data_IF_625834925350
#
_entry.id   IF_625834925350
#
_cell.length_a   1.000
_cell.length_b   1.000
_cell.length_c   1.000
_cell.angle_alpha   90.00
_cell.angle_beta   90.00
_cell.angle_gamma   90.00
#
_symmetry.space_group_name_H-M   'P 1'
#
loop_
_entity.id
_entity.type
_entity.pdbx_description
1 polymer ?
#
# COMPACT_ATOMS: atom_id res chain seq x y z
N UNK A 1 -13.77 -19.37 9.42
CA UNK A 1 -12.55 -18.74 8.83
C UNK A 1 -13.00 -19.26 6.90
N UNK A 2 -14.00 -19.08 6.56
CA UNK A 2 -14.63 -19.41 5.53
C UNK A 2 -14.66 -18.37 4.34
N UNK A 3 -14.86 -17.26 5.32
CA UNK A 3 -15.76 -15.55 4.31
C UNK A 3 -14.87 -14.28 4.09
N UNK A 4 -13.28 -14.95 4.54
CA UNK A 4 -12.72 -13.34 3.89
C UNK A 4 -11.93 -13.93 2.32
N UNK A 5 -11.84 -14.88 2.24
CA UNK A 5 -11.45 -14.89 0.82
C UNK A 5 -12.25 -14.16 -0.65
N UNK A 6 -13.39 -14.41 -0.41
CA UNK A 6 -14.39 -13.74 -1.30
C UNK A 6 -14.28 -12.34 -1.86
N UNK A 7 -14.21 -11.17 -0.82
CA UNK A 7 -14.02 -9.65 -0.37
C UNK A 7 -12.70 -9.38 -1.39
N UNK A 8 -11.34 -10.07 -1.74
CA UNK A 8 -10.13 -9.33 -1.91
C UNK A 8 -10.47 -9.49 -3.91
N UNK A 9 -11.06 -10.50 -4.45
CA UNK A 9 -11.21 -10.68 -5.72
C UNK A 9 -11.98 -9.52 -6.29
N UNK A 10 -13.24 -9.07 -5.61
CA UNK A 10 -13.60 -7.72 -6.45
C UNK A 10 -13.50 -6.36 -6.10
N UNK A 11 -12.50 -6.36 -4.87
CA UNK A 11 -11.68 -5.19 -4.81
C UNK A 11 -10.82 -4.70 -5.76
N UNK A 12 -9.57 -5.74 -6.03
CA UNK A 12 -9.00 -5.23 -7.33
C UNK A 12 -9.71 -4.77 -9.03
N UNK A 13 -10.41 -5.44 -9.33
CA UNK A 13 -11.44 -4.54 -10.68
C UNK A 13 -11.52 -3.16 -10.23
N UNK A 14 -12.22 -2.58 -8.91
CA UNK A 14 -12.23 -1.63 -8.13
C UNK A 14 -11.26 -0.78 -8.49
N UNK A 15 -9.84 -1.12 -7.72
CA UNK A 15 -9.00 -0.11 -7.96
C UNK A 15 -8.47 0.81 -8.88
N UNK A 16 -8.58 0.25 -10.20
CA UNK A 16 -7.74 0.48 -11.25
C UNK A 16 -8.95 1.45 -12.17
N UNK A 17 -10.20 1.22 -11.61
CA UNK A 17 -11.48 1.80 -12.22
C UNK A 17 -11.48 3.37 -11.13
N UNK A 18 -11.46 3.11 -9.94
CA UNK A 18 -11.49 4.30 -8.74
C UNK A 18 -9.94 4.77 -9.33
N UNK A 19 -8.90 4.27 -9.25
CA UNK A 19 -8.01 5.07 -9.75
C UNK A 19 -7.96 5.87 -10.71
N UNK A 20 -8.72 5.64 -11.95
CA UNK A 20 -8.89 6.73 -13.04
C UNK A 20 -10.12 7.38 -12.95
N UNK A 21 -10.91 6.98 -11.91
CA UNK A 21 -12.28 8.10 -11.20
C UNK A 21 -11.63 9.43 -10.66
N UNK A 22 -10.64 8.88 -9.57
CA UNK A 22 -10.37 9.74 -8.83
C UNK A 22 -9.30 10.99 -9.61
N UNK A 23 -8.31 10.27 -10.61
CA UNK A 23 -7.55 10.62 -11.26
C UNK A 23 -8.38 12.13 -12.44
N UNK A 24 -9.60 11.67 -13.04
CA UNK A 24 -10.54 12.09 -13.24
C UNK A 24 -11.07 13.85 -12.37
N UNK A 25 -11.85 13.29 -11.31
CA UNK A 25 -12.18 14.38 -10.34
C UNK A 25 -11.15 14.97 -9.69
N UNK A 26 -9.77 14.68 -9.60
CA UNK A 26 -8.41 15.74 -9.38
C UNK A 26 -8.51 16.86 -10.87
N UNK A 27 -8.63 16.25 -12.15
CA UNK A 27 -8.27 17.01 -13.39
C UNK A 27 -9.51 17.60 -13.47
N UNK A 28 -10.83 17.96 -13.20
CA UNK A 28 -11.93 17.95 -13.28
C UNK A 28 -11.69 19.59 -12.17
N UNK A 29 -11.16 19.57 -10.73
CA UNK A 29 -11.03 20.11 -9.83
C UNK A 29 -9.79 20.87 -10.54
N UNK A 30 -8.78 20.75 -11.03
CA UNK A 30 -7.88 21.30 -11.59
C UNK A 30 -7.99 22.32 -12.61
N UNK A 31 -9.17 22.00 -13.85
CA UNK A 31 -10.14 22.78 -15.13
C UNK A 31 -10.79 23.90 -14.35
N UNK A 32 -10.75 23.99 -13.05
CA UNK A 32 -11.92 25.06 -12.49
C UNK A 32 -10.56 26.22 -11.91
N UNK A 33 -9.19 25.60 -11.80
CA UNK A 33 -8.14 26.54 -11.30
C UNK A 33 -7.37 27.89 -12.22
N UNK A 34 -8.02 27.58 -13.66
CA UNK A 34 -7.52 28.24 -15.15
C UNK A 34 -6.04 28.33 -15.22
N UNK A 35 -5.15 27.22 -15.10
CA UNK A 35 -3.73 27.69 -15.23
C UNK A 35 -3.32 28.45 -15.93
N UNK A 36 -2.21 28.96 -16.32
CA UNK A 36 -1.84 29.62 -16.67
C UNK A 36 -1.11 29.46 -18.01
N UNK A 37 0.13 28.14 -17.42
CA UNK A 37 0.45 27.13 -18.58
C UNK A 37 0.51 25.67 -18.19
N UNK A 38 0.19 24.94 -19.27
CA UNK A 38 0.25 23.59 -19.24
C UNK A 38 1.53 22.75 -18.61
N UNK A 39 2.42 23.35 -18.12
CA UNK A 39 3.26 22.75 -17.34
C UNK A 39 3.18 22.97 -15.82
N UNK A 40 2.16 24.51 -15.59
CA UNK A 40 1.93 24.55 -14.30
C UNK A 40 0.94 23.79 -13.93
N UNK A 41 0.07 23.45 -14.78
CA UNK A 41 -1.54 22.33 -14.48
C UNK A 41 -1.10 21.00 -14.36
N UNK A 42 -0.05 21.16 -15.08
CA UNK A 42 1.09 19.36 -15.02
C UNK A 42 1.25 19.34 -13.26
N UNK A 43 2.05 20.24 -13.18
CA UNK A 43 2.93 20.42 -11.50
C UNK A 43 1.76 19.83 -10.46
N UNK A 44 0.97 20.87 -10.82
CA UNK A 44 -0.12 21.06 -9.56
C UNK A 44 -1.39 19.86 -9.72
N UNK A 45 -1.19 18.81 -10.70
CA UNK A 45 -2.08 17.94 -11.05
C UNK A 45 -1.65 16.82 -9.80
N UNK A 46 -0.09 16.90 -10.43
CA UNK A 46 1.09 15.90 -10.32
C UNK A 46 0.98 16.20 -8.61
N UNK A 47 0.77 17.36 -8.07
CA UNK A 47 1.11 17.28 -6.37
C UNK A 47 -0.36 16.91 -5.68
N UNK A 48 -1.58 17.33 -6.47
CA UNK A 48 -2.60 16.70 -5.64
C UNK A 48 -3.07 15.55 -5.71
N UNK A 49 -2.88 14.90 -6.65
CA UNK A 49 -3.36 13.43 -7.48
C UNK A 49 -1.82 12.37 -6.38
N UNK A 50 -1.10 12.91 -6.46
CA UNK A 50 0.17 12.49 -5.31
C UNK A 50 0.04 12.78 -3.50
N UNK A 51 -0.59 13.79 -3.40
CA UNK A 51 -1.40 13.85 -1.89
C UNK A 51 -2.42 12.75 -1.72
N UNK A 52 -3.76 12.59 -2.30
CA UNK A 52 -4.23 11.77 -2.41
C UNK A 52 -4.05 10.21 -2.33
N UNK A 53 -3.09 10.18 -3.33
CA UNK A 53 -2.73 9.10 -3.22
C UNK A 53 -2.01 8.08 -2.13
N UNK A 54 -1.21 9.26 -1.57
CA UNK A 54 -0.14 9.24 -0.67
C UNK A 54 -1.18 8.90 0.77
N UNK A 55 -2.29 9.60 0.71
CA UNK A 55 -3.09 9.77 2.20
C UNK A 55 -3.85 8.26 1.82
N UNK A 56 -4.23 7.69 0.58
CA UNK A 56 -5.16 6.67 1.04
C UNK A 56 -3.91 5.36 0.74
N UNK A 57 -2.82 5.45 0.48
CA UNK A 57 -1.83 3.82 0.34
C UNK A 57 -1.44 3.99 2.31
N UNK A 58 -0.91 5.30 2.96
CA UNK A 58 -0.53 5.69 3.75
C UNK A 58 -1.33 5.17 5.20
N UNK A 59 -2.42 5.82 4.83
CA UNK A 59 -3.30 6.22 6.49
C UNK A 59 -3.61 5.09 6.94
N UNK A 60 -3.72 3.95 6.68
CA UNK A 60 -3.57 2.63 6.95
C UNK A 60 -2.73 2.08 7.89
N UNK A 61 -1.41 2.19 7.44
CA UNK A 61 -0.37 1.88 7.74
C UNK A 61 0.18 3.12 8.84
N UNK A 62 -0.14 4.43 8.44
CA UNK A 62 -0.31 5.19 9.89
C UNK A 62 -1.09 5.06 11.02
N UNK A 63 -2.04 4.48 11.16
CA UNK A 63 -3.35 3.92 11.60
C UNK A 63 -2.80 3.31 12.98
N UNK A 64 -1.75 1.92 12.02
CA UNK A 64 -1.13 0.75 12.78
C UNK A 64 -0.82 0.77 13.24
N UNK A 65 0.53 2.24 13.25
CA UNK A 65 2.06 2.30 13.60
C UNK A 65 1.94 3.06 14.96
N UNK A 66 0.96 4.38 14.87
CA UNK A 66 0.48 5.07 15.80
C UNK A 66 -0.27 4.92 16.94
N UNK A 67 -1.67 4.67 16.15
CA UNK A 67 -2.78 5.30 16.72
C UNK A 67 -3.37 3.92 17.35
N UNK A 68 -2.97 2.65 16.75
CA UNK A 68 -3.54 1.23 17.39
C UNK A 68 -2.81 0.39 18.42
N UNK A 69 -3.87 0.32 19.32
CA UNK A 69 -3.11 -0.26 20.75
C UNK A 69 -3.27 0.71 21.67
N UNK A 70 -2.90 2.22 21.15
CA UNK A 70 -2.34 3.06 22.10
C UNK A 70 -3.44 3.69 23.06
N UNK A 71 -4.93 3.58 22.68
CA UNK A 71 -5.85 4.56 23.43
C UNK A 71 -7.04 3.51 23.63
N UNK A 72 -6.85 2.06 23.87
CA UNK A 72 -7.38 0.74 24.22
C UNK A 72 -8.20 1.08 25.76
N UNK A 73 -7.33 1.99 26.68
CA UNK A 73 -7.64 2.16 28.01
C UNK A 73 -7.32 0.56 28.94
N UNK A 74 -7.70 0.62 30.09
CA UNK A 74 -7.39 -0.27 30.74
C UNK A 74 -8.59 -1.34 31.39
N UNK A 75 -8.22 -2.64 31.58
CA UNK A 75 -9.41 -3.59 31.66
C UNK A 75 -10.48 -3.24 32.96
N UNK A 76 -11.50 -3.13 32.41
CA UNK A 76 -12.32 -2.33 33.44
C UNK A 76 -12.88 -0.90 32.91
N UNK A 77 -12.36 -0.29 32.12
CA UNK A 77 -12.47 1.20 31.63
C UNK A 77 -12.04 1.00 30.33
N UNK A 78 -12.76 0.64 29.13
CA UNK A 78 -11.73 0.64 27.93
C UNK A 78 -12.57 1.95 27.54
N UNK A 79 -11.89 2.79 26.52
CA UNK A 79 -12.19 3.61 25.74
C UNK A 79 -13.41 3.07 24.15
N UNK A 80 -14.27 3.34 24.18
CA UNK A 80 -15.11 3.12 23.27
C UNK A 80 -15.27 4.37 22.26
N UNK A 81 -15.48 3.71 21.17
CA UNK A 81 -15.77 4.82 20.00
C UNK A 81 -17.19 5.04 19.72
N UNK A 82 -17.80 5.97 19.36
CA UNK A 82 -19.57 5.87 19.63
C UNK A 82 -20.60 4.86 20.39
N UNK A 83 -19.45 5.16 21.51
CA UNK A 83 -20.25 4.14 22.81
C UNK A 83 -20.55 2.55 22.90
N UNK A 84 -20.65 2.13 21.36
CA UNK A 84 -21.18 0.75 21.19
C UNK A 84 -19.43 0.11 20.84
N UNK A 85 -18.59 0.19 20.36
CA UNK A 85 -17.57 -0.58 19.78
C UNK A 85 -15.97 0.08 20.71
N UNK A 86 -15.42 -1.06 21.10
CA UNK A 86 -14.28 -1.25 21.70
C UNK A 86 -13.11 -1.04 20.99
N UNK A 87 -12.14 0.07 20.96
CA UNK A 87 -11.12 0.45 20.45
C UNK A 87 -10.23 -0.92 20.52
N UNK A 88 -9.75 -0.94 19.10
CA UNK A 88 -8.60 -2.48 18.66
C UNK A 88 -7.29 -2.17 19.47
N UNK A 89 -6.79 -3.15 19.96
CA UNK A 89 -5.87 -3.60 20.63
C UNK A 89 -5.02 -4.21 20.23
N UNK A 90 -3.38 -4.25 20.19
CA UNK A 90 -2.31 -5.01 19.41
C UNK A 90 -2.06 -6.41 19.98
N UNK A 91 -1.83 -7.34 19.16
CA UNK A 91 -1.31 -8.75 19.36
C UNK A 91 -0.55 -8.66 20.04
N UNK A 92 -0.47 -9.95 21.17
CA UNK A 92 0.83 -10.33 22.14
C UNK A 92 2.11 -10.16 21.29
N UNK A 93 2.83 -9.84 20.09
CA UNK A 93 4.00 -10.02 19.66
C UNK A 93 3.99 -8.41 19.29
N UNK A 94 3.02 -7.68 19.66
CA UNK A 94 3.38 -6.20 19.72
C UNK A 94 2.69 -5.35 17.65
N UNK A 95 2.31 -4.20 17.74
CA UNK A 95 1.87 -3.85 16.55
C UNK A 95 2.97 -3.91 15.31
N UNK A 96 4.15 -4.55 15.73
CA UNK A 96 5.15 -4.12 14.99
C UNK A 96 5.32 -4.98 14.00
N UNK A 97 4.98 -6.20 14.54
CA UNK A 97 4.86 -7.81 13.48
C UNK A 97 3.80 -7.15 12.54
N UNK A 98 2.71 -6.81 12.84
CA UNK A 98 1.13 -6.45 12.27
C UNK A 98 1.41 -5.56 11.13
N UNK A 99 2.57 -4.85 11.42
CA UNK A 99 3.09 -3.52 10.49
C UNK A 99 4.06 -4.56 9.48
N UNK A 100 4.96 -5.25 9.65
CA UNK A 100 5.44 -6.16 8.88
C UNK A 100 5.05 -6.67 7.95
N UNK A 101 4.12 -7.51 8.76
CA UNK A 101 2.81 -8.50 7.87
C UNK A 101 1.77 -7.71 6.61
N UNK A 102 2.00 -6.32 7.25
CA UNK A 102 1.13 -5.12 6.06
C UNK A 102 1.94 -5.04 4.83
N UNK A 103 3.24 -4.51 5.47
CA UNK A 103 4.08 -4.13 4.59
C UNK A 103 4.60 -4.68 3.20
N UNK A 104 4.76 -6.10 3.64
CA UNK A 104 4.74 -7.05 3.09
C UNK A 104 4.03 -7.85 1.96
N UNK A 105 2.70 -7.45 2.58
CA UNK A 105 1.58 -7.98 1.86
C UNK A 105 1.11 -6.94 0.65
N UNK A 106 1.70 -5.37 1.26
CA UNK A 106 1.73 -4.83 0.37
C UNK A 106 2.71 -4.50 -1.33
N UNK A 107 3.74 -4.74 -0.46
CA UNK A 107 4.66 -4.62 -1.42
C UNK A 107 5.29 -5.92 -1.90
N UNK A 108 4.44 -7.16 -1.69
CA UNK A 108 4.59 -8.11 -2.74
C UNK A 108 3.51 -8.27 -3.17
N UNK A 109 2.28 -8.25 -2.79
CA UNK A 109 0.72 -8.21 -3.61
C UNK A 109 1.08 -7.11 -5.03
N UNK A 110 1.08 -6.22 -4.61
CA UNK A 110 1.76 -5.33 -5.43
C UNK A 110 2.22 -5.31 -6.52
N UNK A 111 3.43 -6.02 -6.15
CA UNK A 111 4.42 -6.35 -7.61
C UNK A 111 4.30 -7.50 -8.32
N UNK A 112 3.87 -8.48 -7.81
CA UNK A 112 3.93 -10.26 -7.97
C UNK A 112 2.11 -10.71 -8.42
N UNK A 113 1.34 -9.58 -8.09
CA UNK A 113 0.20 -10.47 -8.63
C UNK A 113 -0.57 -9.02 -9.48
N UNK A 114 -0.29 -7.69 -9.12
CA UNK A 114 -0.67 -6.91 -10.06
C UNK A 114 -0.17 -7.08 -11.56
N UNK A 115 1.40 -6.90 -11.30
CA UNK A 115 2.33 -6.16 -12.70
C UNK A 115 2.14 -7.57 -13.81
N UNK A 116 2.62 -9.04 -12.83
CA UNK A 116 2.91 -10.15 -13.70
C UNK A 116 1.89 -10.87 -14.07
N UNK A 117 0.43 -10.93 -13.71
CA UNK A 117 -0.80 -11.56 -14.01
C UNK A 117 -1.64 -10.46 -15.02
N UNK A 118 -1.70 -9.34 -14.60
CA UNK A 118 -2.50 -8.21 -15.45
C UNK A 118 -1.83 -7.68 -17.01
N UNK A 119 -0.09 -7.69 -16.79
CA UNK A 119 0.55 -7.41 -17.93
C UNK A 119 1.14 -8.57 -18.92
N UNK A 120 0.71 -9.42 -18.60
CA UNK A 120 1.41 -11.07 -19.01
C UNK A 120 -0.12 -11.64 -19.43
N UNK A 121 -0.41 -11.86 -18.88
CA UNK A 121 -2.28 -12.42 -18.18
C UNK A 121 -2.61 -11.91 -19.47
N UNK A 122 -3.14 -10.98 -19.50
CA UNK A 122 -4.16 -10.17 -20.21
C UNK A 122 -4.26 -10.47 -21.64
N UNK A 123 -3.20 -9.91 -22.15
CA UNK A 123 -3.05 -10.03 -23.60
C UNK A 123 -2.56 -11.25 -24.29
N UNK A 124 -1.92 -12.14 -22.93
CA UNK A 124 -2.98 -13.85 -23.73
C UNK A 124 -3.75 -14.06 -23.93
N UNK A 125 -4.94 -13.62 -22.86
CA UNK A 125 -5.51 -13.90 -22.52
C UNK A 125 -6.57 -13.66 -23.62
N UNK A 126 -6.54 -12.09 -24.01
CA UNK A 126 -7.10 -11.91 -25.28
C UNK A 126 -7.03 -12.38 -26.27
N UNK A 127 -6.08 -12.48 -26.67
CA UNK A 127 -5.51 -13.43 -27.64
C UNK A 127 -5.75 -14.77 -27.67
N UNK A 128 -5.81 -15.92 -26.41
CA UNK A 128 -6.59 -16.87 -26.89
C UNK A 128 -7.92 -16.64 -26.43
N UNK A 129 -9.07 -15.86 -26.24
CA UNK A 129 -10.49 -15.75 -26.27
C UNK A 129 -10.14 -15.31 -27.73
N UNK A 130 -9.78 -14.75 -28.31
CA UNK A 130 -10.11 -14.10 -29.83
C UNK A 130 -9.52 -15.16 -31.00
N UNK A 131 -8.37 -16.32 -30.78
CA UNK A 131 -8.35 -17.44 -31.38
C UNK A 131 -9.37 -18.34 -30.85
N UNK A 132 -10.02 -18.44 -29.83
CA UNK A 132 -11.14 -19.30 -29.63
C UNK A 132 -12.83 -19.19 -30.31
N UNK A 133 -13.05 -17.69 -30.08
CA UNK A 133 -13.92 -16.79 -31.02
C UNK A 133 -14.05 -16.61 -32.31
N UNK A 134 -12.72 -17.11 -32.81
CA UNK A 134 -12.41 -16.62 -34.71
C UNK A 134 -12.70 -18.18 -35.12
N UNK A 135 -12.95 -19.60 -34.05
CA UNK A 135 -13.21 -20.74 -34.06
C UNK A 135 -14.72 -20.97 -34.65
N UNK A 136 -15.55 -20.16 -35.15
CA UNK A 136 -16.82 -20.06 -35.65
C UNK A 136 -16.64 -19.39 -36.81
N UNK A 137 -16.79 -20.04 -37.84
CA UNK A 137 -16.79 -19.61 -39.44
C UNK A 137 -18.14 -18.90 -39.91
N UNK A 138 -17.48 -17.62 -39.84
CA UNK A 138 -18.76 -16.71 -40.23
C UNK A 138 -18.02 -16.00 -42.06
N UNK A 139 -17.71 -15.89 -42.91
CA UNK A 139 -17.60 -15.69 -43.78
C UNK A 139 -17.17 -13.94 -44.23
N UNK A 140 -15.92 -14.09 -44.19
CA UNK A 140 -15.17 -12.74 -44.27
C UNK A 140 -13.35 -13.39 -45.38
N UNK A 141 -13.61 -14.48 -45.48
CA UNK A 141 -12.91 -14.44 -46.69
C UNK A 141 -12.68 -13.97 -47.62
N UNK A 142 -12.98 -12.65 -48.04
CA UNK A 142 -13.17 -11.52 -49.30
C UNK A 142 -12.25 -10.21 -49.24
N UNK A 143 -11.94 -9.79 -47.59
CA UNK A 143 -11.55 -8.87 -47.31
C UNK A 143 -9.33 -8.96 -46.97
N UNK A 144 -9.61 -10.21 -46.91
CA UNK A 144 -8.07 -10.90 -46.04
C UNK A 144 -6.56 -10.75 -46.86
N UNK A 145 -6.72 -10.56 -48.15
CA UNK A 145 -5.50 -10.22 -49.36
C UNK A 145 -4.41 -9.12 -48.91
N UNK A 146 -5.03 -7.85 -48.65
CA UNK A 146 -4.20 -6.96 -48.25
C UNK A 146 -3.75 -7.24 -47.05
N UNK A 147 -2.38 -7.25 -47.09
CA UNK A 147 -1.38 -6.80 -45.37
C UNK A 147 -1.87 -5.26 -45.16
N UNK A 148 -2.61 -5.70 -43.46
CA UNK A 148 -2.70 -4.31 -43.13
C UNK A 148 -2.25 -3.24 -42.77
N UNK A 149 -2.11 -1.99 -43.58
CA UNK A 149 -1.53 -1.19 -43.64
C UNK A 149 -0.52 -0.84 -42.30
N UNK A 150 0.24 -0.28 -41.66
CA UNK A 150 0.91 -0.18 -40.85
C UNK A 150 -0.10 1.25 -39.84
N UNK A 151 -0.16 2.19 -40.04
CA UNK A 151 -0.75 2.91 -39.62
C UNK A 151 -2.44 2.46 -39.11
N UNK A 152 -3.13 1.23 -39.46
CA UNK A 152 -4.07 0.72 -39.19
C UNK A 152 -3.98 -0.63 -38.24
N UNK A 153 -2.32 -0.62 -37.59
CA UNK A 153 -2.07 -1.74 -36.82
C UNK A 153 -1.47 -0.43 -35.43
N UNK A 154 -1.02 0.58 -36.02
CA UNK A 154 -0.63 1.43 -35.32
C UNK A 154 -2.04 2.24 -34.30
N UNK A 155 -2.75 2.61 -34.85
CA UNK A 155 -3.99 2.94 -34.52
C UNK A 155 -4.89 1.76 -33.87
N UNK A 156 -4.65 0.25 -34.24
CA UNK A 156 -5.13 -0.24 -32.89
C UNK A 156 -4.67 -0.65 -31.38
N UNK A 157 -3.26 -0.11 -31.06
CA UNK A 157 -2.55 0.24 -29.82
C UNK A 157 -3.15 1.14 -29.17
N UNK A 158 -3.26 1.14 -28.04
CA UNK A 158 -3.40 2.02 -26.66
C UNK A 158 -2.79 3.47 -26.79
N UNK A 159 -3.49 4.65 -27.13
CA UNK A 159 -2.97 5.94 -26.45
C UNK A 159 -1.70 5.79 -25.72
N UNK A 160 -0.73 6.81 -25.77
CA UNK A 160 -0.22 7.44 -24.97
C UNK A 160 -0.16 8.13 -23.72
N UNK A 161 -0.77 7.96 -22.70
CA UNK A 161 -1.43 9.06 -21.65
C UNK A 161 -0.90 9.62 -20.24
N UNK A 162 0.43 9.40 -20.85
CA UNK A 162 2.02 10.37 -20.35
C UNK A 162 3.02 9.47 -19.35
N UNK A 163 3.61 9.99 -18.43
CA UNK A 163 4.27 8.90 -17.56
C UNK A 163 4.20 9.54 -16.03
N UNK A 164 2.93 10.15 -16.03
CA UNK A 164 2.71 10.63 -14.58
C UNK A 164 2.09 8.88 -14.09
N UNK A 165 0.86 8.68 -14.35
CA UNK A 165 1.22 7.11 -13.32
C UNK A 165 2.14 5.88 -12.88
N UNK A 166 3.00 5.60 -13.68
CA UNK A 166 4.33 5.23 -13.55
C UNK A 166 5.15 5.91 -12.91
N UNK A 167 5.60 7.21 -12.66
CA UNK A 167 6.51 8.13 -11.66
C UNK A 167 5.50 8.21 -10.27
N UNK A 168 4.56 7.93 -10.31
CA UNK A 168 3.51 7.34 -9.00
C UNK A 168 3.61 6.64 -8.37
N UNK A 169 3.88 5.75 -9.29
CA UNK A 169 3.81 4.13 -8.85
C UNK A 169 5.29 3.85 -7.93
N UNK A 170 6.02 4.43 -8.60
CA UNK A 170 8.02 4.13 -8.37
C UNK A 170 8.20 5.00 -7.14
N UNK A 171 7.40 6.29 -7.03
CA UNK A 171 7.00 7.05 -5.75
C UNK A 171 6.84 6.29 -4.38
N UNK A 172 5.71 5.98 -4.71
CA UNK A 172 4.96 5.42 -3.38
C UNK A 172 5.61 4.11 -3.08
N UNK A 173 6.21 3.74 -4.26
CA UNK A 173 7.26 2.05 -3.72
C UNK A 173 8.37 3.03 -2.72
N UNK A 174 9.39 3.98 -3.35
CA UNK A 174 10.23 4.44 -2.53
C UNK A 174 9.76 4.78 -1.39
N UNK A 175 8.11 5.40 -1.15
CA UNK A 175 7.93 5.70 0.76
C UNK A 175 7.59 4.74 1.15
N UNK A 176 7.43 3.83 0.53
CA UNK A 176 7.16 2.23 1.54
C UNK A 176 8.68 1.81 1.94
N UNK A 177 9.83 1.47 1.62
CA UNK A 177 10.64 1.80 1.45
C UNK A 177 11.50 2.99 2.49
N UNK A 178 11.35 3.80 2.24
CA UNK A 178 12.14 4.87 3.17
C UNK A 178 11.29 5.16 4.49
N UNK A 179 9.88 4.85 4.64
CA UNK A 179 9.47 5.94 5.68
C UNK A 179 9.34 4.61 6.63
N UNK A 180 8.94 3.31 6.09
CA UNK A 180 8.66 2.35 7.06
C UNK A 180 10.26 1.08 7.26
N UNK A 181 11.11 1.59 6.80
CA UNK A 181 12.72 0.68 6.90
C UNK A 181 13.08 0.65 8.40
N UNK A 182 12.32 1.10 8.96
CA UNK A 182 12.88 0.64 10.78
C UNK A 182 12.16 -0.34 11.36
N UNK A 183 10.50 -0.68 10.35
CA UNK A 183 9.88 -1.72 11.12
C UNK A 183 10.44 -3.21 10.17
N UNK A 184 10.43 -3.06 8.78
CA UNK A 184 10.80 -3.98 7.66
C UNK A 184 12.03 -3.67 7.25
N UNK A 185 13.37 -4.35 7.27
CA UNK A 185 14.59 -4.17 7.19
C UNK A 185 14.90 -4.95 5.73
N UNK A 186 13.78 -5.87 5.14
CA UNK A 186 13.90 -6.69 3.91
C UNK A 186 13.29 -5.43 2.97
N UNK A 187 12.50 -4.43 2.96
CA UNK A 187 11.99 -3.88 2.32
C UNK A 187 13.19 -3.62 1.21
N UNK A 188 14.20 -3.09 0.80
CA UNK A 188 14.83 -2.60 -0.53
C UNK A 188 15.28 -3.42 -0.89
N UNK A 189 15.62 -5.05 -0.43
CA UNK A 189 15.70 -6.36 -1.43
C UNK A 189 14.17 -6.47 -2.02
N UNK A 190 13.58 -6.27 -1.64
CA UNK A 190 11.90 -6.79 -2.49
C UNK A 190 11.78 -5.89 -3.27
N UNK A 191 11.91 -4.38 -3.33
CA UNK A 191 12.37 -2.87 -3.72
C UNK A 191 13.19 -3.37 -5.24
N UNK A 192 14.01 -3.69 -4.76
CA UNK A 192 15.13 -4.27 -5.74
C UNK A 192 14.51 -5.14 -6.99
N UNK A 193 14.21 -6.37 -6.48
CA UNK A 193 13.78 -6.96 -7.31
C UNK A 193 12.34 -6.86 -8.23
N UNK A 194 11.57 -5.91 -7.51
CA UNK A 194 10.27 -5.52 -8.05
C UNK A 194 10.84 -4.47 -9.24
N UNK A 195 12.04 -3.60 -9.06
CA UNK A 195 12.65 -2.33 -10.29
C UNK A 195 13.10 -3.08 -10.81
N UNK A 196 13.53 -4.64 -11.13
CA UNK A 196 14.28 -4.93 -11.96
C UNK A 196 13.00 -5.78 -13.32
N UNK A 197 11.93 -6.23 -12.34
CA UNK A 197 10.93 -6.85 -13.30
C UNK A 197 10.48 -5.50 -13.88
N UNK A 198 10.13 -4.63 -13.42
CA UNK A 198 9.41 -3.16 -13.73
C UNK A 198 10.19 -2.83 -15.02
N UNK A 199 11.33 -2.45 -14.97
CA UNK A 199 11.79 -1.97 -16.02
C UNK A 199 11.89 -2.96 -17.59
N UNK A 200 12.03 -4.40 -17.08
CA UNK A 200 11.33 -4.96 -18.45
C UNK A 200 10.32 -5.26 -18.85
N UNK A 201 9.16 -4.76 -17.97
CA UNK A 201 7.93 -4.96 -18.01
C UNK A 201 7.41 -3.81 -19.16
N UNK A 202 7.58 -2.22 -18.22
CA UNK A 202 7.77 -1.23 -18.80
C UNK A 202 8.53 -0.84 -20.26
N UNK A 203 9.51 -1.47 -20.44
CA UNK A 203 9.96 -1.22 -21.79
C UNK A 203 9.35 -2.37 -22.76
N UNK A 204 8.77 -3.34 -22.35
CA UNK A 204 7.78 -4.42 -23.13
C UNK A 204 6.28 -3.69 -23.52
N UNK A 205 5.64 -3.21 -22.21
CA UNK A 205 4.72 -2.42 -22.71
C UNK A 205 4.74 -1.04 -23.70
N UNK A 206 5.94 -0.47 -23.71
CA UNK A 206 6.49 0.41 -24.66
C UNK A 206 6.63 0.07 -26.12
N UNK A 207 7.08 -1.10 -26.24
CA UNK A 207 7.67 -1.61 -27.46
C UNK A 207 6.43 -1.81 -28.08
N UNK A 208 5.23 -2.87 -27.06
CA UNK A 208 4.58 -4.11 -27.89
C UNK A 208 3.01 -3.44 -28.01
N UNK A 209 2.83 -2.06 -27.02
CA UNK A 209 1.37 -2.47 -26.51
C UNK A 209 0.85 -0.81 -26.54
N UNK A 210 1.67 0.30 -26.82
CA UNK A 210 1.43 1.31 -26.88
C UNK A 210 1.81 2.32 -28.03
N UNK A 211 0.77 3.41 -28.80
CA UNK A 211 1.09 3.85 -29.87
C UNK A 211 2.40 4.62 -29.48
N UNK A 212 3.61 4.78 -30.32
CA UNK A 212 4.24 5.55 -30.22
C UNK A 212 5.13 6.95 -29.87
N UNK A 213 4.53 7.26 -28.78
CA UNK A 213 4.63 8.92 -27.73
C UNK A 213 5.84 9.51 -28.70
N UNK A 214 5.21 11.26 -28.85
CA UNK A 214 5.78 12.06 -29.37
C UNK A 214 7.12 12.63 -28.26
N UNK A 215 8.47 12.84 -28.79
CA UNK A 215 9.33 12.76 -28.56
C UNK A 215 9.53 14.07 -27.68
N UNK A 216 9.53 14.31 -26.35
CA UNK A 216 9.47 15.54 -25.90
C UNK A 216 11.01 15.47 -25.11
N UNK A 217 11.63 16.90 -25.23
CA UNK A 217 12.59 17.27 -24.72
C UNK A 217 12.84 17.90 -23.17
N UNK A 218 13.25 16.85 -21.78
CA UNK A 218 13.10 18.00 -20.49
C UNK A 218 14.32 17.61 -20.02
N UNK A 219 14.37 18.21 -19.13
CA UNK A 219 16.08 18.91 -18.60
C UNK A 219 16.33 17.65 -17.29
N UNK A 220 14.95 17.80 -16.37
CA UNK A 220 14.76 17.17 -15.52
C UNK A 220 13.66 16.36 -15.21
N UNK A 221 13.53 16.04 -14.15
CA UNK A 221 12.16 14.84 -13.35
C UNK A 221 10.80 15.67 -13.37
N UNK A 222 11.43 17.68 -12.73
CA UNK A 222 10.23 18.02 -12.81
C UNK A 222 10.08 17.86 -11.25
N UNK A 223 9.05 18.70 -11.02
CA UNK A 223 7.92 18.26 -9.40
C UNK A 223 8.28 17.29 -8.66
N UNK A 224 8.75 15.89 -9.16
CA UNK A 224 9.23 14.49 -8.33
C UNK A 224 10.57 14.38 -7.52
N UNK A 225 11.03 15.68 -8.14
CA UNK A 225 12.24 15.70 -7.45
C UNK A 225 12.03 16.16 -5.75
N UNK A 226 11.57 17.38 -5.82
CA UNK A 226 10.57 17.63 -4.83
C UNK A 226 10.14 16.94 -3.84
N UNK A 227 9.39 15.95 -4.43
CA UNK A 227 8.29 14.81 -4.02
C UNK A 227 9.42 14.30 -3.14
N UNK A 228 10.43 13.43 -3.94
CA UNK A 228 11.35 12.70 -3.32
C UNK A 228 11.91 13.31 -2.34
N UNK A 229 12.54 14.25 -2.42
CA UNK A 229 13.26 15.76 -1.26
C UNK A 229 12.44 15.75 0.11
N UNK A 230 11.26 15.75 -0.10
CA UNK A 230 9.95 15.88 1.02
C UNK A 230 9.84 14.94 1.54
N UNK A 231 10.21 13.64 0.72
CA UNK A 231 9.65 12.22 1.17
C UNK A 231 10.68 11.84 2.39
N UNK A 232 12.11 12.26 1.83
CA UNK A 232 13.20 11.97 2.12
C UNK A 232 13.50 12.28 3.76
N UNK A 233 13.01 13.46 3.81
CA UNK A 233 13.39 14.02 4.96
C UNK A 233 11.60 13.92 6.17
N UNK A 234 11.17 13.52 5.36
CA UNK A 234 9.67 13.30 6.09
C UNK A 234 10.10 11.90 6.79
N UNK A 235 10.76 10.75 6.08
CA UNK A 235 11.74 9.25 6.52
C UNK A 235 12.13 9.33 7.40
N UNK A 236 12.87 10.74 7.92
CA UNK A 236 13.70 10.63 8.97
C UNK A 236 13.03 10.61 10.29
N UNK A 237 12.08 12.10 10.10
CA UNK A 237 10.81 12.05 11.60
C UNK A 237 10.57 11.01 12.01
N UNK A 238 9.88 9.95 10.73
CA UNK A 238 8.50 8.80 10.96
C UNK A 238 9.53 7.90 11.43
N UNK A 239 10.68 7.24 10.77
CA UNK A 239 11.30 6.29 11.27
C UNK A 239 11.95 6.56 13.07
N UNK A 240 11.95 7.63 13.18
CA UNK A 240 12.66 7.87 14.81
C UNK A 240 10.99 7.70 15.75
N UNK A 241 9.70 8.30 14.98
CA UNK A 241 8.58 8.09 15.38
C UNK A 241 8.39 6.24 15.68
N UNK A 242 8.83 5.78 14.89
CA UNK A 242 8.27 4.07 14.81
C UNK A 242 9.25 3.73 15.62
N UNK A 243 10.42 3.92 16.03
CA UNK A 243 11.52 2.96 17.02
C UNK A 243 11.05 3.61 18.35
N UNK A 244 10.84 4.92 18.75
CA UNK A 244 10.68 5.43 19.79
C UNK A 244 9.41 4.80 20.66
N UNK A 245 8.25 5.07 19.40
CA UNK A 245 6.64 4.46 20.19
C UNK A 245 6.16 2.89 19.97
N UNK A 246 6.40 2.64 18.57
CA UNK A 246 5.91 1.39 17.86
C UNK A 246 7.17 -0.22 18.52
N UNK A 247 8.27 0.40 18.45
CA UNK A 247 9.09 -0.56 19.00
C UNK A 247 9.68 -0.91 20.66
N UNK A 248 9.47 -2.33 20.39
CA UNK A 248 9.88 -2.67 22.16
C UNK A 248 11.10 -1.95 22.30
N UNK A 249 12.05 -1.40 21.34
CA UNK A 249 13.42 -1.44 21.73
C UNK A 249 13.66 -0.27 23.12
N UNK A 250 13.04 1.04 23.50
CA UNK A 250 13.10 1.90 24.39
C UNK A 250 12.54 1.03 25.64
N UNK A 251 11.58 0.25 25.85
CA UNK A 251 11.29 -0.65 27.04
C UNK A 251 12.17 -1.75 27.79
N UNK A 252 12.93 -2.22 26.86
CA UNK A 252 13.52 -3.18 26.70
C UNK A 252 15.08 -2.46 27.66
N UNK A 253 15.35 -1.18 26.55
CA UNK A 253 16.45 -0.45 27.06
C UNK A 253 16.56 -0.03 28.83
N UNK A 254 15.04 0.71 28.44
CA UNK A 254 14.66 1.31 30.25
C UNK A 254 15.17 0.32 30.88
N UNK A 255 14.54 -0.80 30.86
CA UNK A 255 14.69 -2.12 31.77
C UNK A 255 16.03 -2.53 32.46
N UNK A 256 16.75 -2.94 30.90
CA UNK A 256 17.84 -3.22 30.90
C UNK A 256 19.13 -2.41 31.83
N UNK A 257 19.20 -1.36 31.63
CA UNK A 257 20.03 -0.03 32.49
C UNK A 257 19.42 0.19 33.88
N UNK A 258 17.96 0.20 33.94
CA UNK A 258 17.04 0.91 35.20
C UNK A 258 16.89 0.13 36.15
N UNK A 259 16.30 -1.18 35.80
CA UNK A 259 15.67 -2.45 36.23
C UNK A 259 16.30 -3.79 36.37
N UNK A 260 17.06 -3.88 36.04
CA UNK A 260 17.74 -5.31 35.92
C UNK A 260 18.67 -5.11 36.53
N UNK A 261 18.74 -5.96 37.68
CA UNK A 261 20.07 -6.22 38.95
C UNK A 261 21.10 -6.43 38.43
N UNK A 262 21.11 -7.67 37.39
CA UNK A 262 22.19 -7.89 36.27
C UNK A 262 22.81 -7.39 34.67
N UNK A 263 21.81 -6.44 34.51
CA UNK A 263 21.93 -6.07 33.38
C UNK A 263 21.74 -7.19 31.95
N UNK A 264 20.86 -8.22 32.51
CA UNK A 264 20.01 -9.22 31.90
C UNK A 264 18.58 -8.81 31.02
N UNK A 265 18.38 -9.37 30.55
CA UNK A 265 16.82 -9.22 29.97
C UNK A 265 15.82 -10.73 30.93
N UNK A 266 16.19 -11.07 31.53
CA UNK A 266 15.66 -12.49 32.45
C UNK A 266 14.61 -11.43 33.48
N UNK A 267 13.11 -12.01 33.09
CA UNK A 267 12.20 -11.71 33.81
C UNK A 267 11.71 -9.74 33.29
N UNK A 268 12.04 -9.22 32.08
CA UNK A 268 11.35 -8.25 31.53
C UNK A 268 10.11 -8.10 31.27
N UNK A 269 8.98 -9.36 31.00
CA UNK A 269 7.72 -9.98 30.60
C UNK A 269 7.06 -9.39 31.85
N UNK A 270 7.94 -10.58 32.87
CA UNK A 270 6.99 -10.25 34.07
C UNK A 270 6.85 -8.81 35.08
N UNK A 271 7.93 -7.89 34.41
CA UNK A 271 7.90 -6.18 34.71
C UNK A 271 7.05 -6.00 33.80
N UNK A 272 7.08 -6.05 32.51
CA UNK A 272 6.03 -5.28 31.49
C UNK A 272 4.75 -5.30 32.11
N UNK A 273 4.30 -6.94 32.06
CA UNK A 273 2.89 -7.32 32.18
C UNK A 273 2.08 -6.35 33.68
N UNK A 274 1.28 -5.75 33.13
CA UNK A 274 0.50 -5.29 34.63
C UNK A 274 -0.82 -6.18 35.38
N UNK A 275 -0.92 -6.82 36.51
CA UNK A 275 -1.80 -7.27 37.03
C UNK A 275 -3.21 -6.74 37.12
N UNK A 276 -4.20 -7.50 36.49
CA UNK A 276 -6.11 -6.92 37.34
C UNK A 276 -6.31 -7.98 37.64
N UNK A 277 -7.11 -7.75 38.52
CA UNK A 277 -8.62 -8.33 38.92
C UNK A 277 -9.35 -8.25 38.24
N UNK A 278 -10.10 -9.76 38.18
CA UNK A 278 -11.24 -10.14 37.59
C UNK A 278 -12.34 -9.08 38.09
N UNK A 279 -12.34 -9.45 39.34
CA UNK A 279 -13.43 -8.92 40.14
C UNK A 279 -13.95 -7.35 39.67
N UNK A 280 -12.94 -6.62 38.71
CA UNK A 280 -13.17 -4.87 38.89
C UNK A 280 -13.71 -4.85 37.32
N UNK A 281 -14.26 -5.92 36.76
CA UNK A 281 -15.05 -5.59 35.42
C UNK A 281 -16.37 -4.76 35.44
N UNK A 282 -16.77 -4.56 34.35
CA UNK A 282 -17.67 -3.59 34.89
C UNK A 282 -18.57 -4.76 34.26
N UNK A 283 -20.17 -4.22 34.87
CA UNK A 283 -21.04 -5.26 34.20
C UNK A 283 -21.59 -5.47 33.17
N UNK A 284 -21.58 -6.91 32.33
CA UNK A 284 -21.56 -6.80 31.15
C UNK A 284 -20.22 -7.03 29.85
N UNK A 285 -19.32 -6.61 30.99
CA UNK A 285 -18.24 -6.58 30.15
C UNK A 285 -17.02 -8.09 30.09
N UNK A 286 -17.54 -8.56 31.04
CA UNK A 286 -16.72 -9.73 31.16
C UNK A 286 -16.76 -10.12 30.25
N UNK A 287 -15.58 -11.61 29.85
CA UNK A 287 -15.39 -12.72 28.74
C UNK A 287 -17.11 -13.47 29.22
N UNK A 288 -17.57 -13.87 28.17
CA UNK A 288 -18.44 -15.07 28.41
C UNK A 288 -18.22 -16.33 28.47
N UNK A 289 -17.36 -16.67 28.05
CA UNK A 289 -16.69 -18.37 27.71
C UNK A 289 -15.42 -17.91 28.52
N UNK A 290 -14.81 -18.14 29.46
CA UNK A 290 -13.68 -18.51 29.44
C UNK A 290 -13.36 -19.99 30.07
N UNK A 291 -11.74 -20.37 28.72
CA UNK A 291 -11.35 -21.38 29.00
C UNK A 291 -10.86 -22.48 29.81
N UNK A 292 -10.07 -20.75 30.63
CA UNK A 292 -9.42 -21.33 32.10
C UNK A 292 -10.55 -21.06 32.77
N UNK A 293 -10.54 -21.91 34.21
CA UNK A 293 -12.03 -22.14 35.25
C UNK A 293 -12.00 -20.85 35.68
N UNK A 294 -11.27 -21.19 37.24
CA UNK A 294 -11.92 -20.04 38.14
C UNK A 294 -10.60 -19.29 38.24
N UNK A 295 -10.51 -18.10 37.27
CA UNK A 295 -9.35 -17.08 37.25
C UNK A 295 -9.58 -16.23 38.09
N UNK A 296 -8.88 -15.52 39.32
CA UNK A 296 -8.95 -14.20 40.13
C UNK A 296 -8.17 -13.60 39.34
N UNK A 297 -7.07 -13.23 38.37
CA UNK A 297 -6.22 -12.42 38.14
C UNK A 297 -6.02 -12.63 36.57
N UNK A 298 -5.70 -11.53 36.02
CA UNK A 298 -5.42 -11.53 34.30
C UNK A 298 -4.22 -10.84 34.43
N UNK A 299 -3.36 -10.94 33.53
CA UNK A 299 -2.06 -10.26 32.96
C UNK A 299 -2.13 -9.81 31.42
#
# INVERSE_FOLDING_TARGET
MEQAGSRETEQNNGDTHDISKQTQRTRDSLYWEIPKTESNFEERLILKAFLLKFMNAYAPIFYVAFFKGRFAGRPGSYVYVINDYRMEECAPGGCLIELCIQLSIIMLGKQLIQNNIFEIGIPKLKKLIRALKEKEPSQKEKDEERRPQQWNLDYALVPFEGLTPEYMEMIIQFGFVSLFVASFPLAPLFALLNNVIEIRLDARKFVTELRRPVAARAKDIGIWYNILSGMGKLSVIINAFVISFTSDLIPRLVYQYMYSPTGTMNGFIDHTLSFFNVSNFKPGTAPHNSDYGDVTVCR
#
